data_IF_309797587892
#
_entry.id   IF_309797587892
#
_cell.length_a   1.000
_cell.length_b   1.000
_cell.length_c   1.000
_cell.angle_alpha   90.00
_cell.angle_beta   90.00
_cell.angle_gamma   90.00
#
_symmetry.space_group_name_H-M   'P 1'
#
loop_
_entity.id
_entity.type
_entity.pdbx_description
1 polymer ?
#
# COMPACT_ATOMS: atom_id res chain seq x y z
N UNK A 1 7.26 -3.69 40.46
CA UNK A 1 7.00 -4.65 39.99
C UNK A 1 6.93 -4.63 38.80
N UNK A 2 8.64 -5.50 38.51
CA UNK A 2 9.31 -5.38 37.21
C UNK A 2 8.22 -6.67 36.51
N UNK A 3 8.24 -6.82 35.23
CA UNK A 3 7.66 -7.90 34.35
C UNK A 3 9.02 -8.29 33.95
N UNK A 4 9.61 -9.76 34.30
CA UNK A 4 10.64 -10.27 33.93
C UNK A 4 11.08 -10.33 32.39
N UNK A 5 12.43 -10.26 32.70
CA UNK A 5 13.50 -9.93 31.58
C UNK A 5 12.92 -11.15 29.97
N UNK A 6 12.95 -12.09 30.69
CA UNK A 6 12.31 -12.82 29.24
C UNK A 6 11.10 -12.46 28.22
N UNK A 7 10.42 -11.44 28.86
CA UNK A 7 9.04 -11.13 27.78
C UNK A 7 9.73 -10.42 26.80
N UNK A 8 10.62 -9.61 26.75
CA UNK A 8 11.16 -8.90 25.77
C UNK A 8 12.15 -9.37 24.79
N UNK A 9 12.65 -10.57 24.94
CA UNK A 9 13.56 -11.65 24.32
C UNK A 9 12.32 -12.42 22.99
N UNK A 10 11.08 -12.88 23.35
CA UNK A 10 10.18 -13.13 22.38
C UNK A 10 9.34 -12.28 21.34
N UNK A 11 9.44 -10.53 21.97
CA UNK A 11 8.69 -9.95 21.43
C UNK A 11 8.84 -8.66 20.80
N UNK A 12 10.61 -8.84 20.86
CA UNK A 12 11.33 -7.73 20.38
C UNK A 12 11.18 -6.16 21.12
N UNK A 13 11.89 -5.09 20.44
CA UNK A 13 12.08 -3.87 20.75
C UNK A 13 10.68 -3.30 19.97
N UNK A 14 9.70 -3.02 20.09
CA UNK A 14 8.10 -2.81 19.83
C UNK A 14 8.39 -1.18 19.24
N UNK A 15 9.25 -0.35 19.91
CA UNK A 15 9.87 1.26 19.38
C UNK A 15 10.69 1.18 19.32
N UNK A 16 11.28 0.06 18.81
CA UNK A 16 12.93 0.37 18.19
C UNK A 16 12.37 1.28 16.68
N UNK A 17 13.29 2.31 16.50
CA UNK A 17 12.97 2.92 15.52
C UNK A 17 14.74 3.79 14.68
N UNK A 18 14.01 4.11 13.70
CA UNK A 18 15.90 4.88 13.11
C UNK A 18 15.81 6.40 13.57
N UNK A 19 16.75 6.53 13.69
CA UNK A 19 16.93 7.94 14.82
C UNK A 19 17.76 8.54 12.80
N UNK A 20 17.18 9.45 12.18
CA UNK A 20 17.81 9.96 10.97
C UNK A 20 19.00 11.07 11.37
N UNK A 21 18.95 11.59 12.76
CA UNK A 21 20.33 12.58 12.65
C UNK A 21 21.72 12.04 13.20
N UNK A 22 21.36 10.50 13.78
CA UNK A 22 22.57 10.24 14.62
C UNK A 22 22.82 8.76 13.44
N UNK A 23 21.77 8.74 12.71
CA UNK A 23 21.86 7.17 11.75
C UNK A 23 21.84 6.20 12.34
N UNK A 24 21.62 5.40 13.33
CA UNK A 24 21.44 4.66 13.87
C UNK A 24 19.89 4.18 14.62
N UNK A 25 20.18 3.31 15.19
CA UNK A 25 18.57 2.67 15.81
C UNK A 25 18.26 3.04 17.25
N UNK A 26 17.29 4.07 17.74
CA UNK A 26 17.19 4.62 18.58
C UNK A 26 15.75 4.26 19.37
N UNK A 27 14.97 4.38 20.45
CA UNK A 27 13.64 4.28 20.95
C UNK A 27 12.92 5.83 20.75
N UNK A 28 12.13 4.97 19.70
CA UNK A 28 10.85 6.61 18.80
C UNK A 28 10.11 6.99 20.20
N UNK A 29 9.53 6.26 21.48
CA UNK A 29 8.46 6.38 22.84
C UNK A 29 9.73 7.75 23.81
N UNK A 30 11.20 7.24 23.62
CA UNK A 30 11.26 8.18 24.74
C UNK A 30 12.18 9.49 24.03
N UNK A 31 12.19 9.44 22.39
CA UNK A 31 12.49 10.39 21.63
C UNK A 31 10.69 11.10 21.15
N UNK A 32 9.87 10.58 21.68
CA UNK A 32 8.38 11.57 21.56
C UNK A 32 8.31 11.42 19.97
N UNK A 33 8.70 10.55 19.21
CA UNK A 33 8.29 10.19 17.80
C UNK A 33 7.18 9.64 17.25
N UNK A 34 6.07 10.03 17.40
CA UNK A 34 4.70 9.51 17.59
C UNK A 34 4.01 10.07 15.86
N UNK A 35 3.56 9.16 15.73
CA UNK A 35 2.44 8.89 14.40
C UNK A 35 0.62 8.72 14.89
N UNK A 36 -0.33 9.40 14.26
CA UNK A 36 -1.45 8.71 14.25
C UNK A 36 -1.77 7.56 14.34
N UNK A 37 -2.31 6.21 15.20
CA UNK A 37 -2.45 5.20 14.40
C UNK A 37 -3.59 4.99 13.64
N UNK A 38 -4.61 6.05 13.49
CA UNK A 38 -5.76 6.23 12.48
C UNK A 38 -4.78 6.11 11.09
N UNK A 39 -4.07 6.71 11.09
CA UNK A 39 -3.13 7.06 9.18
C UNK A 39 -2.66 5.58 9.51
N UNK A 40 -1.83 5.11 10.53
CA UNK A 40 -1.37 3.72 10.22
C UNK A 40 -2.33 2.49 9.69
N UNK A 41 -3.34 2.44 10.32
CA UNK A 41 -4.64 1.86 9.98
C UNK A 41 -4.83 1.91 8.42
N UNK A 42 -5.25 3.22 8.05
CA UNK A 42 -5.88 3.21 6.90
C UNK A 42 -4.69 2.91 5.89
N UNK A 43 -3.43 3.57 6.42
CA UNK A 43 -2.32 3.27 5.04
C UNK A 43 -2.36 1.86 4.88
N UNK A 44 -2.44 0.43 5.94
CA UNK A 44 -2.16 -0.80 6.08
C UNK A 44 -3.50 -1.05 5.28
N UNK A 45 -4.64 -0.90 5.69
CA UNK A 45 -5.96 -1.32 4.90
C UNK A 45 -5.54 -1.15 3.13
N UNK A 46 -5.59 0.75 2.68
CA UNK A 46 -5.13 0.90 1.49
C UNK A 46 -4.17 -0.21 0.80
N UNK A 47 -3.59 -0.40 1.45
CA UNK A 47 -2.07 -1.49 0.70
C UNK A 47 -2.73 -2.25 0.36
N UNK A 48 -3.06 -3.05 1.41
CA UNK A 48 -3.38 -4.26 1.56
C UNK A 48 -4.58 -4.55 -0.17
N UNK A 49 -5.83 -3.52 0.12
CA UNK A 49 -6.85 -3.41 -0.91
C UNK A 49 -6.89 -3.50 -2.35
N UNK A 50 -5.18 -2.54 -2.34
CA UNK A 50 -4.70 -1.98 -3.59
C UNK A 50 -4.41 -3.40 -4.00
N UNK A 51 -2.90 -4.19 -3.47
CA UNK A 51 -2.64 -5.25 -3.87
C UNK A 51 -3.90 -6.69 -4.11
N UNK A 52 -4.70 -6.73 -3.42
CA UNK A 52 -5.54 -7.81 -3.52
C UNK A 52 -6.25 -7.15 -5.09
N UNK A 53 -6.58 -5.97 -5.41
CA UNK A 53 -6.95 -5.83 -6.81
C UNK A 53 -5.79 -6.17 -7.92
N UNK A 54 -4.77 -5.22 -7.45
CA UNK A 54 -3.98 -5.70 -8.42
C UNK A 54 -3.65 -6.84 -8.64
N UNK A 55 -3.34 -8.21 -7.74
CA UNK A 55 -3.16 -9.34 -7.84
C UNK A 55 -4.06 -10.19 -8.48
N UNK A 56 -5.80 -9.55 -8.17
CA UNK A 56 -6.87 -10.55 -8.96
C UNK A 56 -7.07 -10.24 -10.26
N UNK A 57 -6.39 -9.45 -11.18
CA UNK A 57 -6.27 -8.99 -12.49
C UNK A 57 -5.65 -10.09 -13.17
N UNK A 58 -6.55 -10.75 -14.10
CA UNK A 58 -5.78 -12.23 -14.86
C UNK A 58 -5.21 -11.67 -15.92
N UNK A 59 -5.87 -10.80 -16.18
CA UNK A 59 -5.66 -10.11 -18.08
C UNK A 59 -6.04 -8.65 -18.17
N UNK A 60 -5.15 -7.44 -18.92
CA UNK A 60 -5.50 -6.27 -19.20
C UNK A 60 -5.74 -6.20 -21.05
N UNK A 61 -6.70 -5.71 -20.83
CA UNK A 61 -6.72 -5.75 -22.54
C UNK A 61 -6.58 -4.17 -23.01
N UNK A 62 -5.23 -4.33 -23.92
CA UNK A 62 -5.64 -2.52 -24.84
C UNK A 62 -6.38 -2.33 -26.33
N UNK A 63 -6.99 -1.81 -26.33
CA UNK A 63 -7.71 -1.49 -27.16
C UNK A 63 -7.63 -0.01 -27.83
N UNK A 64 -6.83 -0.33 -29.05
CA UNK A 64 -6.38 0.57 -29.79
C UNK A 64 -7.21 1.11 -30.47
N UNK A 65 -8.04 2.29 -30.12
CA UNK A 65 -9.18 3.03 -31.32
C UNK A 65 -8.07 2.77 -32.64
N UNK A 66 -9.00 2.21 -33.28
CA UNK A 66 -8.80 2.10 -34.82
C UNK A 66 -9.25 3.76 -35.47
N UNK A 67 -8.47 3.81 -36.50
CA UNK A 67 -8.71 5.35 -37.04
C UNK A 67 -9.62 5.75 -37.35
N UNK A 68 -10.81 4.74 -37.76
CA UNK A 68 -11.44 4.50 -38.67
C UNK A 68 -12.80 4.44 -37.42
N UNK A 69 -13.44 5.80 -36.88
CA UNK A 69 -14.78 5.67 -36.51
C UNK A 69 -16.16 5.09 -37.07
N UNK A 70 -16.32 4.77 -36.08
CA UNK A 70 -17.39 3.20 -36.70
C UNK A 70 -18.02 3.81 -38.23
N UNK A 71 -17.60 2.69 -38.62
CA UNK A 71 -18.71 2.46 -40.18
C UNK A 71 -19.08 1.43 -39.74
N UNK A 72 -20.37 1.48 -39.70
CA UNK A 72 -21.45 0.34 -39.63
C UNK A 72 -21.20 -0.11 -40.88
N UNK A 73 -21.48 -1.36 -40.73
CA UNK A 73 -21.38 -2.46 -41.71
C UNK A 73 -22.27 -2.43 -42.87
N UNK A 74 -22.95 -1.62 -44.07
CA UNK A 74 -24.24 -1.94 -44.79
C UNK A 74 -25.24 -1.16 -44.59
N UNK A 75 -25.58 0.09 -44.80
CA UNK A 75 -26.67 0.74 -46.12
C UNK A 75 -26.75 0.61 -46.88
N UNK A 76 -27.36 -0.63 -47.47
CA UNK A 76 -27.34 -0.35 -48.85
C UNK A 76 -28.09 1.06 -49.76
N UNK A 77 -27.67 1.54 -50.64
CA UNK A 77 -28.46 2.50 -51.34
C UNK A 77 -29.21 3.50 -51.54
N UNK A 78 -28.98 4.44 -51.44
CA UNK A 78 -30.19 5.52 -51.92
C UNK A 78 -29.52 6.35 -52.39
N UNK A 79 -30.34 6.22 -54.04
CA UNK A 79 -30.18 6.95 -54.82
C UNK A 79 -30.54 7.92 -55.12
#
# INVERSE_FOLDING_TARGET
>A
MGLLPYVNLILGEIWAGVDIHKEEVGDNLAACIWEPSLVKKNAIIAATEAVCLVLSIDQTVKNVRTPSGGQMPGLPGMQ
#
